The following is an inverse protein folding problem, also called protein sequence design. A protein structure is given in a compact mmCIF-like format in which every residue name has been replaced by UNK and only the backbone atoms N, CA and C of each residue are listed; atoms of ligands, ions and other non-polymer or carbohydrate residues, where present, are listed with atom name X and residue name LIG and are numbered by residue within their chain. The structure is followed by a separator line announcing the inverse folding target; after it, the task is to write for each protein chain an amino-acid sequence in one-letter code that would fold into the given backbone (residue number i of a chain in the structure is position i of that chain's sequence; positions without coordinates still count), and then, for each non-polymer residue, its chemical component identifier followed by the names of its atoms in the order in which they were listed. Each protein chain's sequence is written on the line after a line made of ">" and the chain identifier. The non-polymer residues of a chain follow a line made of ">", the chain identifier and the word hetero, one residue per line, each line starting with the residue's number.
data_IF_600757299734
#
_entry.id   IF_600757299734
#
_cell.length_a   1.000
_cell.length_b   1.000
_cell.length_c   1.000
_cell.angle_alpha   90.00
_cell.angle_beta   90.00
_cell.angle_gamma   90.00
#
_symmetry.space_group_name_H-M   'P 1'
#
loop_
_entity.id
_entity.type
_entity.pdbx_description
1 polymer ?
#
# COMPACT_ATOMS: atom_id res chain seq x y z
N UNK A 1 -0.21 31.91 13.29
CA UNK A 1 -0.06 30.65 13.44
C UNK A 1 -0.34 29.71 12.28
N UNK A 2 -1.86 30.61 12.03
CA UNK A 2 -2.39 29.83 10.55
C UNK A 2 -1.90 29.91 9.30
N UNK A 3 -1.21 30.77 8.80
CA UNK A 3 -0.34 30.91 7.67
C UNK A 3 0.57 29.61 7.47
N UNK A 4 1.53 29.37 8.25
CA UNK A 4 2.00 28.56 8.14
C UNK A 4 1.20 26.99 7.92
N UNK A 5 -0.06 26.50 8.54
CA UNK A 5 -0.88 25.69 8.09
C UNK A 5 -1.37 25.44 6.52
N UNK A 6 -1.45 26.93 6.25
CA UNK A 6 -1.92 27.01 4.89
C UNK A 6 -1.20 26.66 3.66
N UNK A 7 0.23 26.46 4.17
CA UNK A 7 1.48 26.32 3.24
C UNK A 7 1.05 24.88 2.95
N UNK A 8 1.47 24.05 4.05
CA UNK A 8 1.18 22.72 3.77
C UNK A 8 0.32 22.02 3.63
N UNK A 9 -1.28 22.97 4.18
CA UNK A 9 -2.00 22.22 2.98
C UNK A 9 -1.83 22.46 1.25
N UNK A 10 -1.54 23.68 0.95
CA UNK A 10 -1.42 24.21 -0.59
C UNK A 10 -0.19 22.68 -0.95
N UNK A 11 0.80 22.70 -0.23
CA UNK A 11 1.71 21.84 -0.95
C UNK A 11 0.89 20.30 -1.11
N UNK A 12 0.49 19.73 -0.19
CA UNK A 12 -0.42 18.79 -0.06
C UNK A 12 -1.34 18.27 -1.25
N UNK A 13 -1.91 19.46 -1.32
CA UNK A 13 -2.68 19.62 -2.39
C UNK A 13 -2.06 20.15 -4.29
N UNK A 14 -0.83 20.22 -4.26
CA UNK A 14 0.01 20.80 -5.03
C UNK A 14 0.35 19.16 -5.52
N UNK A 15 1.11 18.42 -4.80
CA UNK A 15 1.67 17.02 -4.69
C UNK A 15 0.37 15.75 -4.97
N UNK A 16 -1.01 16.41 -4.65
CA UNK A 16 -2.11 15.44 -5.23
C UNK A 16 -2.36 15.77 -6.46
N UNK A 17 -2.35 17.15 -7.11
CA UNK A 17 -2.49 17.53 -8.27
C UNK A 17 -1.72 17.19 -9.43
N UNK A 18 -0.36 16.93 -8.68
CA UNK A 18 0.96 16.61 -9.64
C UNK A 18 0.50 15.34 -9.79
N UNK A 19 0.27 13.88 -8.86
CA UNK A 19 0.41 12.59 -9.08
C UNK A 19 -1.63 12.20 -9.91
N UNK A 20 -2.31 13.29 -9.50
CA UNK A 20 -3.20 13.15 -11.14
C UNK A 20 -3.00 13.39 -12.22
N UNK A 21 -1.95 14.46 -12.39
CA UNK A 21 -1.77 14.63 -13.78
C UNK A 21 -0.63 13.50 -14.09
N UNK A 22 0.33 13.04 -13.29
CA UNK A 22 1.19 11.91 -13.83
C UNK A 22 0.29 10.62 -13.92
N UNK A 23 -0.57 10.29 -13.53
CA UNK A 23 -1.44 8.93 -13.56
C UNK A 23 -2.46 9.11 -14.95
N UNK A 24 -3.14 10.30 -15.41
CA UNK A 24 -3.35 11.29 -16.12
C UNK A 24 -2.64 10.79 -17.48
N UNK A 25 -1.58 10.71 -17.58
CA UNK A 25 -0.94 10.52 -18.59
C UNK A 25 -0.03 9.27 -18.90
N UNK A 26 -0.70 8.16 -17.92
CA UNK A 26 0.01 6.82 -17.93
C UNK A 26 -1.40 5.84 -18.26
N UNK A 27 -2.36 6.14 -17.43
CA UNK A 27 -3.50 5.26 -17.16
C UNK A 27 -4.99 5.98 -17.84
N UNK A 28 -5.06 5.24 -18.38
CA UNK A 28 -5.98 5.12 -19.75
C UNK A 28 -7.86 5.12 -19.08
N UNK A 29 -7.52 5.61 -18.04
CA UNK A 29 -9.17 5.80 -17.13
C UNK A 29 -9.30 7.11 -17.39
N UNK A 30 -10.66 7.25 -16.45
CA UNK A 30 -11.09 8.62 -16.28
C UNK A 30 -10.92 9.39 -15.40
N UNK A 31 -10.62 10.58 -15.74
CA UNK A 31 -10.09 11.96 -14.40
C UNK A 31 -11.41 11.93 -13.15
N UNK A 32 -12.61 11.29 -13.56
CA UNK A 32 -13.41 11.23 -12.31
C UNK A 32 -12.87 9.44 -11.44
N UNK A 33 -12.72 8.60 -12.34
CA UNK A 33 -12.27 7.43 -11.52
C UNK A 33 -10.81 7.52 -10.96
N UNK A 34 -10.19 8.58 -11.96
CA UNK A 34 -8.66 8.92 -10.47
C UNK A 34 -8.80 9.44 -9.36
N UNK A 35 -9.66 10.32 -9.68
CA UNK A 35 -10.29 11.26 -8.44
C UNK A 35 -10.91 10.32 -7.57
N UNK A 36 -11.75 9.40 -7.65
CA UNK A 36 -12.48 8.04 -7.09
C UNK A 36 -11.11 7.45 -6.20
N UNK A 37 -10.72 6.98 -7.04
CA UNK A 37 -9.88 5.96 -6.23
C UNK A 37 -8.70 6.83 -5.55
N UNK A 38 -8.31 8.13 -5.33
CA UNK A 38 -7.45 8.46 -4.57
C UNK A 38 -8.16 9.36 -3.65
N UNK A 39 -9.51 9.81 -3.60
CA UNK A 39 -10.28 9.87 -2.45
C UNK A 39 -10.53 8.39 -1.55
N UNK A 40 -10.60 7.24 -2.11
CA UNK A 40 -11.05 6.06 -1.88
C UNK A 40 -9.87 5.78 -0.63
N UNK A 41 -8.54 5.83 -1.43
CA UNK A 41 -6.97 5.33 -0.73
C UNK A 41 -6.34 6.11 0.31
N UNK A 42 -6.85 7.26 0.17
CA UNK A 42 -6.50 8.27 0.85
C UNK A 42 -6.97 9.04 1.93
N UNK A 43 -8.29 9.13 1.85
CA UNK A 43 -9.52 9.66 2.97
C UNK A 43 -10.34 8.06 3.82
N UNK A 44 -10.61 7.73 2.12
CA UNK A 44 -11.86 6.16 2.67
C UNK A 44 -10.91 5.36 3.88
N UNK A 45 -9.91 4.63 3.07
CA UNK A 45 -8.46 3.52 4.32
C UNK A 45 -8.18 4.50 5.22
N UNK A 46 -8.33 5.69 5.60
CA UNK A 46 -7.91 6.39 6.89
C UNK A 46 -8.66 6.29 7.60
N UNK A 47 -10.26 6.55 7.47
CA UNK A 47 -11.34 6.79 7.97
C UNK A 47 -11.67 5.69 8.56
N UNK A 48 -11.56 4.06 7.47
CA UNK A 48 -12.21 3.34 8.17
C UNK A 48 -10.80 2.63 8.96
N UNK A 49 -9.51 3.06 9.18
CA UNK A 49 -7.85 2.81 9.68
C UNK A 49 -8.86 3.10 11.22
N UNK A 50 -9.18 4.07 11.50
CA UNK A 50 -9.45 4.88 12.18
C UNK A 50 -10.70 4.08 13.35
N UNK A 51 -11.62 3.78 12.40
CA UNK A 51 -12.96 3.64 12.53
C UNK A 51 -12.70 1.91 13.51
N UNK A 52 -11.93 1.03 12.80
CA UNK A 52 -11.72 -0.03 13.21
C UNK A 52 -10.53 -0.19 13.91
N UNK A 53 -9.68 0.84 14.14
CA UNK A 53 -8.58 0.58 15.57
C UNK A 53 -8.86 1.72 16.85
N UNK A 54 -10.55 2.20 16.61
CA UNK A 54 -10.82 2.72 17.65
C UNK A 54 -11.30 1.51 18.97
N UNK A 55 -10.81 1.99 20.06
CA UNK A 55 -10.69 1.51 21.11
C UNK A 55 -9.41 0.29 21.46
N UNK A 56 -9.16 0.12 20.49
CA UNK A 56 -7.49 -0.57 20.55
C UNK A 56 -6.29 0.36 21.04
N UNK A 57 -5.35 -0.05 21.96
CA UNK A 57 -3.89 0.49 22.53
C UNK A 57 -3.10 0.66 21.45
N UNK A 58 -2.19 1.81 21.39
CA UNK A 58 -1.64 2.31 20.27
C UNK A 58 -0.56 1.54 20.33
N UNK A 59 0.06 0.70 19.29
CA UNK A 59 1.32 0.34 19.36
C UNK A 59 2.10 1.50 19.48
N UNK A 60 3.33 1.97 20.96
CA UNK A 60 3.96 2.66 21.06
C UNK A 60 5.21 3.03 20.84
N UNK A 61 5.87 2.46 19.35
CA UNK A 61 6.51 2.33 18.73
C UNK A 61 7.53 3.85 19.00
N UNK A 62 8.77 3.54 20.08
CA UNK A 62 9.62 4.43 20.32
C UNK A 62 10.64 4.78 19.35
N UNK A 63 9.97 5.88 18.36
CA UNK A 63 11.08 7.15 17.93
C UNK A 63 12.30 7.65 18.07
N UNK A 64 13.44 6.64 17.55
CA UNK A 64 14.62 6.89 18.16
C UNK A 64 15.18 8.16 17.50
N UNK A 65 15.15 8.24 16.20
CA UNK A 65 15.93 9.39 15.01
C UNK A 65 14.56 9.77 14.31
N UNK A 66 14.02 10.52 14.73
CA UNK A 66 13.01 11.33 14.07
C UNK A 66 13.34 11.62 12.10
N UNK A 67 14.80 12.11 12.22
CA UNK A 67 14.88 12.52 11.15
C UNK A 67 15.54 12.03 9.90
N UNK A 68 16.27 10.63 10.58
CA UNK A 68 16.96 9.53 10.06
C UNK A 68 15.70 8.62 9.60
N UNK A 69 15.12 8.19 10.69
CA UNK A 69 13.62 7.44 10.30
C UNK A 69 12.70 8.40 8.98
N UNK A 70 12.51 9.04 9.06
CA UNK A 70 11.77 9.87 7.84
C UNK A 70 12.67 10.11 6.45
N UNK A 71 14.09 10.10 6.29
CA UNK A 71 14.62 10.15 5.84
C UNK A 71 15.09 8.38 4.99
N UNK A 72 14.73 8.02 5.73
CA UNK A 72 15.06 6.09 5.08
C UNK A 72 13.51 6.12 4.84
N UNK A 73 12.17 6.21 5.24
CA UNK A 73 10.99 6.17 4.88
C UNK A 73 11.01 6.56 3.42
N UNK A 74 11.33 8.36 3.46
CA UNK A 74 11.15 8.89 1.42
C UNK A 74 12.17 8.08 1.30
N UNK A 75 12.91 7.60 1.21
CA UNK A 75 14.18 7.04 0.23
C UNK A 75 13.24 5.52 0.02
N UNK A 76 12.83 4.47 0.64
CA UNK A 76 11.69 3.95 0.46
C UNK A 76 10.66 4.14 -0.45
N UNK A 77 10.21 5.13 -0.37
CA UNK A 77 9.10 5.43 -1.00
C UNK A 77 9.07 5.78 -2.16
N UNK A 78 10.48 6.25 -2.63
CA UNK A 78 11.52 6.65 -3.79
C UNK A 78 11.38 5.65 -4.48
N UNK A 79 12.27 4.56 -3.70
CA UNK A 79 12.35 3.54 -4.42
C UNK A 79 11.22 2.19 -4.58
N UNK A 80 9.89 2.65 -4.19
CA UNK A 80 8.93 2.17 -4.44
C UNK A 80 8.12 2.93 -5.76
N UNK A 81 8.69 4.01 -5.68
CA UNK A 81 7.84 5.08 -6.84
C UNK A 81 8.73 4.40 -7.95
N UNK A 82 10.05 4.36 -8.57
CA UNK A 82 10.91 3.49 -9.38
C UNK A 82 10.53 2.27 -9.56
N UNK A 83 9.84 1.09 -8.45
CA UNK A 83 9.90 0.05 -8.97
C UNK A 83 8.24 -0.01 -9.79
N UNK A 84 7.30 0.96 -9.52
CA UNK A 84 6.28 1.09 -10.04
C UNK A 84 6.41 1.62 -11.22
N UNK A 85 7.18 2.58 -11.43
CA UNK A 85 6.81 3.71 -13.01
C UNK A 85 8.18 2.87 -14.14
N UNK A 86 8.78 1.81 -13.36
CA UNK A 86 10.00 1.10 -14.58
C UNK A 86 9.93 -0.48 -14.04
N UNK A 87 9.77 -1.02 -12.95
CA UNK A 87 10.40 -2.33 -12.95
C UNK A 87 8.86 -3.44 -13.26
N UNK A 88 7.98 -3.01 -12.53
CA UNK A 88 6.45 -3.32 -12.84
C UNK A 88 6.19 -3.91 -14.06
N UNK A 89 6.45 -2.82 -14.64
CA UNK A 89 5.96 -2.87 -16.54
C UNK A 89 7.08 -3.98 -17.07
N UNK A 90 8.12 -4.08 -16.46
CA UNK A 90 9.56 -4.83 -17.22
C UNK A 90 9.19 -6.30 -16.64
N UNK A 91 8.75 -6.80 -15.42
CA UNK A 91 8.71 -8.06 -15.26
C UNK A 91 7.25 -8.72 -15.90
N UNK A 92 5.86 -7.66 -16.24
CA UNK A 92 5.24 -8.27 -16.86
C UNK A 92 5.05 -8.78 -18.71
N UNK A 93 6.29 -8.48 -19.05
CA UNK A 93 6.47 -8.20 -20.09
C UNK A 93 7.88 -9.45 -20.63
N UNK A 94 8.54 -9.70 -19.51
CA UNK A 94 9.48 -10.91 -19.07
C UNK A 94 9.12 -12.38 -19.32
N UNK A 95 8.39 -12.57 -18.36
CA UNK A 95 7.66 -14.22 -18.22
C UNK A 95 6.87 -14.56 -19.35
N UNK A 96 6.84 -15.38 -20.25
CA UNK A 96 5.75 -15.78 -20.68
C UNK A 96 5.50 -17.14 -20.02
N UNK A 97 4.01 -16.94 -19.62
CA UNK A 97 3.28 -17.77 -18.30
C UNK A 97 2.09 -17.16 -16.87
N UNK A 98 1.16 -16.70 -17.22
CA UNK A 98 0.25 -16.50 -16.32
C UNK A 98 0.17 -16.07 -14.50
N UNK A 99 0.43 -17.70 -14.80
CA UNK A 99 0.79 -18.43 -13.03
C UNK A 99 2.21 -18.12 -12.30
N UNK A 100 3.08 -18.11 -13.11
CA UNK A 100 4.79 -17.87 -12.71
C UNK A 100 4.65 -16.26 -12.82
N UNK A 101 4.18 -15.91 -13.13
CA UNK A 101 4.12 -13.82 -13.17
C UNK A 101 3.26 -13.55 -11.63
N UNK A 102 2.40 -13.98 -11.47
CA UNK A 102 1.61 -14.16 -10.19
C UNK A 102 2.22 -14.07 -8.91
N UNK A 103 3.13 -15.35 -8.89
CA UNK A 103 3.83 -15.80 -7.66
C UNK A 103 4.92 -14.74 -7.53
N UNK A 104 5.59 -14.59 -8.72
CA UNK A 104 6.82 -13.85 -9.08
C UNK A 104 6.38 -12.00 -8.41
N UNK A 105 5.56 -11.48 -9.04
CA UNK A 105 5.05 -10.60 -8.66
C UNK A 105 4.63 -10.09 -7.19
N UNK A 106 4.14 -11.18 -6.42
CA UNK A 106 3.42 -11.18 -4.90
C UNK A 106 4.59 -11.33 -4.06
N UNK A 107 6.08 -12.42 -4.48
CA UNK A 107 7.19 -11.99 -3.92
C UNK A 107 7.67 -11.22 -3.85
N UNK A 108 8.25 -10.50 -5.02
CA UNK A 108 8.52 -9.04 -5.21
C UNK A 108 7.95 -8.08 -4.13
N UNK A 109 6.87 -8.22 -4.79
CA UNK A 109 6.19 -7.15 -3.38
C UNK A 109 5.86 -7.29 -2.18
N UNK A 110 6.19 -8.61 -1.71
CA UNK A 110 6.19 -9.06 -0.37
C UNK A 110 7.78 -8.33 -0.09
N UNK A 111 8.67 -9.01 -0.89
CA UNK A 111 10.06 -8.23 -0.29
C UNK A 111 9.85 -6.63 -0.16
N UNK A 112 9.77 -5.82 -1.18
CA UNK A 112 9.85 -4.64 -1.62
C UNK A 112 8.57 -3.77 0.15
N UNK A 113 7.23 -4.41 0.15
CA UNK A 113 6.95 -3.36 1.08
C UNK A 113 7.28 -3.97 2.70
N UNK A 114 7.22 -4.80 3.24
CA UNK A 114 7.49 -6.24 3.94
C UNK A 114 9.41 -5.82 4.80
N UNK A 115 9.18 -7.11 3.73
CA UNK A 115 11.21 -7.36 4.04
C UNK A 115 12.45 -6.42 4.08
N UNK A 116 12.53 -5.47 2.75
CA UNK A 116 13.43 -4.53 2.86
C UNK A 116 13.29 -3.71 3.97
N UNK A 117 12.64 -2.69 3.89
CA UNK A 117 11.33 -1.51 4.96
C UNK A 117 12.14 -2.42 6.62
N UNK A 118 11.75 -3.60 6.91
CA UNK A 118 11.56 -4.15 7.88
C UNK A 118 13.18 -4.36 8.63
N UNK A 119 13.92 -4.89 7.63
CA UNK A 119 15.25 -5.12 7.64
C UNK A 119 16.30 -3.63 7.79
N UNK A 120 15.60 -2.44 7.14
CA UNK A 120 16.57 -1.49 7.62
C UNK A 120 16.24 -1.00 8.68
N UNK A 121 14.72 -0.98 9.13
CA UNK A 121 14.28 -0.66 10.69
C UNK A 121 15.14 -1.34 11.62
N UNK A 122 15.45 -2.57 11.22
CA UNK A 122 15.76 -3.76 12.82
C UNK A 122 17.76 -3.71 11.92
N UNK A 123 18.00 -3.34 10.77
CA UNK A 123 19.58 -3.04 11.02
C UNK A 123 19.91 -1.44 10.92
N UNK A 124 19.24 -0.29 10.92
CA UNK A 124 20.00 0.77 11.16
C UNK A 124 19.72 1.65 12.42
N UNK A 125 18.54 1.23 12.84
CA UNK A 125 17.81 1.97 13.86
C UNK A 125 17.55 0.91 15.28
N UNK A 126 17.87 -0.31 14.69
CA UNK A 126 18.07 -1.54 16.39
C UNK A 126 16.62 -1.57 16.97
N UNK A 127 15.76 -1.61 15.67
CA UNK A 127 14.13 -2.21 16.51
C UNK A 127 14.30 -3.24 16.30
N UNK A 128 13.62 -4.42 17.31
CA UNK A 128 13.16 -5.34 17.48
C UNK A 128 12.04 -5.69 16.40
N UNK A 129 12.11 -7.74 16.34
CA UNK A 129 10.32 -7.25 15.44
C UNK A 129 9.11 -7.44 16.55
N UNK A 130 9.57 -7.57 17.51
CA UNK A 130 8.25 -7.31 18.95
C UNK A 130 7.95 -5.99 18.70
N UNK A 131 8.85 -4.53 18.33
CA UNK A 131 8.40 -3.60 18.40
C UNK A 131 7.69 -3.03 16.88
N UNK A 132 7.82 -3.65 16.34
CA UNK A 132 7.20 -3.76 14.91
C UNK A 132 5.97 -4.29 14.84
N UNK A 133 5.95 -5.97 14.78
CA UNK A 133 4.93 -6.08 15.08
C UNK A 133 4.65 -6.79 16.78
N UNK A 134 3.36 -6.58 17.06
CA UNK A 134 2.40 -7.17 18.11
C UNK A 134 2.56 -8.70 18.77
N UNK A 135 4.10 -9.06 19.11
CA UNK A 135 4.14 -10.48 19.42
C UNK A 135 2.87 -11.16 20.24
N UNK A 136 1.95 -10.51 20.80
CA UNK A 136 0.57 -10.94 21.11
C UNK A 136 -0.24 -11.71 20.33
N UNK A 137 -0.46 -13.24 20.08
CA UNK A 137 -1.42 -13.71 19.22
C UNK A 137 -2.74 -13.36 19.76
N UNK A 138 -3.09 -12.60 20.25
CA UNK A 138 -4.84 -12.35 20.38
C UNK A 138 -5.54 -12.03 19.45
N UNK A 139 -6.53 -12.96 19.16
CA UNK A 139 -7.29 -12.75 18.36
C UNK A 139 -8.24 -11.38 17.86
N UNK A 140 -8.55 -10.42 19.58
CA UNK A 140 -9.15 -9.16 19.53
C UNK A 140 -7.92 -8.78 18.54
N UNK A 141 -6.93 -9.13 18.94
CA UNK A 141 -5.86 -7.73 18.25
C UNK A 141 -5.26 -7.76 16.78
N UNK A 142 -5.70 -8.90 16.24
CA UNK A 142 -5.96 -9.13 14.77
C UNK A 142 -6.89 -8.50 13.98
N UNK A 143 -8.06 -8.43 14.87
CA UNK A 143 -9.58 -7.76 13.95
C UNK A 143 -9.20 -7.01 13.66
N UNK A 144 -8.81 -5.36 14.17
CA UNK A 144 -8.34 -4.45 12.94
C UNK A 144 -7.63 -4.88 11.82
N UNK A 145 -6.31 -6.03 11.55
CA UNK A 145 -6.08 -6.02 10.36
C UNK A 145 -6.97 -6.53 9.36
N UNK A 146 -7.58 -7.53 9.43
CA UNK A 146 -9.18 -8.10 9.03
C UNK A 146 -9.67 -7.90 8.78
N UNK A 147 -10.13 -6.34 9.03
CA UNK A 147 -10.91 -5.75 8.73
C UNK A 147 -10.62 -4.94 7.66
N UNK A 148 -9.55 -4.12 7.92
CA UNK A 148 -8.79 -3.15 6.79
C UNK A 148 -8.23 -4.16 5.70
N UNK A 149 -7.71 -6.04 5.96
CA UNK A 149 -7.68 -6.95 4.86
C UNK A 149 -9.06 -6.62 3.64
N UNK A 150 -10.09 -6.73 4.67
CA UNK A 150 -11.63 -7.25 4.42
C UNK A 150 -12.11 -5.72 3.50
N UNK A 151 -11.83 -4.27 3.81
CA UNK A 151 -11.67 -3.61 3.15
C UNK A 151 -10.78 -3.69 2.07
N UNK A 152 -9.78 -3.94 1.85
CA UNK A 152 -8.30 -3.94 1.13
C UNK A 152 -8.81 -4.87 -0.45
N UNK A 153 -9.89 -5.81 0.39
CA UNK A 153 -10.23 -7.00 -1.04
C UNK A 153 -11.41 -5.99 -1.37
N UNK A 154 -12.55 -5.51 -0.91
CA UNK A 154 -13.64 -4.66 -1.23
C UNK A 154 -13.43 -4.18 -2.30
N UNK A 155 -12.40 -3.16 -1.92
CA UNK A 155 -11.97 -2.25 -3.14
C UNK A 155 -10.57 -3.04 -4.38
N UNK A 156 -10.11 -4.04 -4.00
CA UNK A 156 -9.81 -5.27 -5.14
C UNK A 156 -10.81 -5.20 -5.91
N UNK A 157 -12.50 -5.74 -5.12
CA UNK A 157 -12.96 -6.11 -6.65
C UNK A 157 -13.85 -5.01 -7.15
N UNK A 158 -14.20 -3.98 -6.76
CA UNK A 158 -14.86 -2.66 -7.25
C UNK A 158 -13.41 -2.17 -8.42
N UNK A 159 -12.13 -1.97 -8.14
CA UNK A 159 -11.30 -1.31 -8.84
C UNK A 159 -9.92 -1.74 -9.28
N UNK A 160 -10.00 -3.29 -8.84
CA UNK A 160 -8.80 -4.17 -9.14
C UNK A 160 -9.26 -4.83 -10.59
N UNK A 161 -8.51 -5.23 -11.19
CA UNK A 161 -8.26 -5.68 -12.76
C UNK A 161 -8.33 -7.24 -12.59
N UNK A 162 -8.08 -8.00 -11.47
CA UNK A 162 -8.19 -9.45 -11.05
C UNK A 162 -9.16 -9.91 -10.94
N UNK A 163 -10.46 -9.17 -10.54
CA UNK A 163 -11.34 -9.79 -10.93
C UNK A 163 -12.33 -9.77 -12.28
N UNK A 164 -11.80 -8.87 -12.96
CA UNK A 164 -12.17 -8.95 -14.62
C UNK A 164 -11.28 -9.86 -15.52
N UNK A 165 -10.04 -9.83 -14.96
CA UNK A 165 -9.26 -10.96 -15.11
C UNK A 165 -9.65 -12.25 -14.90
N UNK A 166 -10.59 -12.72 -13.83
CA UNK A 166 -10.63 -14.33 -13.44
C UNK A 166 -12.36 -13.88 -14.30
N UNK A 167 -12.94 -12.97 -14.33
CA UNK A 167 -14.54 -12.97 -14.97
C UNK A 167 -14.43 -13.31 -16.94
N UNK A 168 -12.66 -12.86 -17.09
CA UNK A 168 -12.84 -13.13 -18.83
C UNK A 168 -11.91 -14.59 -18.83
N UNK A 169 -11.52 -14.78 -17.61
CA UNK A 169 -10.85 -16.65 -17.88
C UNK A 169 -11.62 -17.98 -18.07
N UNK A 170 -13.03 -17.41 -17.76
CA UNK A 170 -14.23 -18.23 -18.09
C UNK A 170 -14.01 -19.61 -16.98
N UNK A 171 -13.20 -19.65 -15.91
CA UNK A 171 -12.94 -20.79 -15.30
C UNK A 171 -13.60 -20.93 -14.33
N UNK A 172 -14.21 -22.31 -14.21
CA UNK A 172 -15.33 -22.84 -13.46
C UNK A 172 -14.43 -22.90 -11.47
N UNK A 173 -15.32 -22.03 -10.81
CA UNK A 173 -15.05 -21.59 -9.29
C UNK A 173 -14.06 -22.99 -8.44
N UNK A 174 -13.96 -24.46 -8.77
CA UNK A 174 -13.27 -25.17 -8.04
C UNK A 174 -11.77 -25.50 -8.43
N UNK A 175 -11.51 -24.54 -10.08
CA UNK A 175 -10.18 -24.56 -10.11
C UNK A 175 -9.20 -23.17 -9.70
N UNK A 176 -10.04 -22.71 -9.09
CA UNK A 176 -9.57 -21.14 -8.09
C UNK A 176 -8.78 -21.57 -7.25
N UNK A 177 -9.36 -22.54 -6.11
CA UNK A 177 -8.94 -23.13 -4.77
C UNK A 177 -8.02 -24.00 -4.49
N UNK A 178 -7.97 -24.82 -5.90
CA UNK A 178 -6.55 -25.32 -6.08
C UNK A 178 -5.02 -25.11 -6.80
#
# INVERSE_FOLDING_TARGET
>A
MFKRNSIWLALYGALWAVCLLVLRGRANQSVAQLVVIFLVLGVGFSVVAVVVTLGYEPLSPRVRAPREEVGVLLGCLLVFGVYFAFLSPFITRGFPGEHSQQWLTLVIKLLMFIAIPSALFLLLFGYELRDLMPMSWSWRKLLPALWLGLAMIGFQIVFGSGLNEIRESNLPLPTLIF
#
